data_IF_635018808444
#
_entry.id   IF_635018808444
#
_cell.length_a   1.000
_cell.length_b   1.000
_cell.length_c   1.000
_cell.angle_alpha   90.00
_cell.angle_beta   90.00
_cell.angle_gamma   90.00
#
_symmetry.space_group_name_H-M   'P 1'
#
loop_
_entity.id
_entity.type
_entity.pdbx_description
1 polymer ?
#
# COMPACT_ATOMS: atom_id res chain seq x y z
N UNK A 1 -12.40 17.40 13.96
CA UNK A 1 -11.91 17.01 12.33
C UNK A 1 -12.90 16.14 12.58
N UNK A 2 -14.17 16.41 11.34
CA UNK A 2 -15.17 16.10 11.15
C UNK A 2 -14.86 14.91 10.01
N UNK A 3 -14.75 13.23 10.80
CA UNK A 3 -14.25 12.39 10.05
C UNK A 3 -15.79 11.79 8.86
N UNK A 4 -14.91 11.75 7.95
CA UNK A 4 -15.57 11.24 6.98
C UNK A 4 -16.16 10.13 6.97
N UNK A 5 -17.43 9.48 6.08
CA UNK A 5 -17.95 8.44 5.94
C UNK A 5 -17.20 7.40 5.52
N UNK A 6 -16.54 7.87 4.32
CA UNK A 6 -15.86 6.74 3.64
C UNK A 6 -14.26 6.76 4.42
N UNK A 7 -13.90 7.73 5.28
CA UNK A 7 -12.79 7.20 6.05
C UNK A 7 -13.45 6.27 7.60
N UNK A 8 -14.34 6.31 7.95
CA UNK A 8 -14.91 5.70 8.45
C UNK A 8 -14.95 3.93 8.10
N UNK A 9 -15.28 4.36 6.77
CA UNK A 9 -15.82 2.73 6.22
C UNK A 9 -14.29 1.72 6.09
N UNK A 10 -13.16 2.62 5.06
CA UNK A 10 -11.88 2.14 4.89
C UNK A 10 -11.29 1.37 6.13
N UNK A 11 -11.47 2.49 7.48
CA UNK A 11 -10.85 1.90 8.48
C UNK A 11 -11.33 0.34 9.07
N UNK A 12 -12.92 0.38 9.04
CA UNK A 12 -13.67 -0.80 9.64
C UNK A 12 -13.40 -1.91 8.36
N UNK A 13 -13.43 -1.74 7.46
CA UNK A 13 -12.95 -2.59 6.20
C UNK A 13 -11.17 -3.19 6.39
N UNK A 14 -10.39 -2.16 6.98
CA UNK A 14 -9.17 -2.41 7.20
C UNK A 14 -9.18 -3.81 8.40
N UNK A 15 -9.67 -3.32 9.41
CA UNK A 15 -10.11 -4.08 10.37
C UNK A 15 -10.46 -5.78 9.74
N UNK A 16 -11.72 -5.57 9.19
CA UNK A 16 -12.06 -6.68 9.03
C UNK A 16 -11.35 -7.49 7.86
N UNK A 17 -10.74 -7.24 6.81
CA UNK A 17 -9.31 -7.63 5.75
C UNK A 17 -8.34 -8.04 6.61
N UNK A 18 -7.25 -7.20 7.62
CA UNK A 18 -6.73 -7.80 8.45
C UNK A 18 -7.20 -8.84 9.33
N UNK A 19 -8.35 -9.00 9.87
CA UNK A 19 -8.56 -10.13 10.86
C UNK A 19 -8.95 -11.42 9.90
N UNK A 20 -9.52 -11.33 8.89
CA UNK A 20 -9.72 -12.33 7.87
C UNK A 20 -8.37 -12.96 7.46
N UNK A 21 -7.25 -12.09 7.20
CA UNK A 21 -6.01 -12.33 6.54
C UNK A 21 -5.35 -13.59 7.52
N UNK A 22 -5.14 -13.32 8.89
CA UNK A 22 -5.06 -13.57 9.90
C UNK A 22 -5.49 -14.61 10.16
N UNK A 23 -6.71 -15.02 10.36
CA UNK A 23 -7.69 -16.08 10.12
C UNK A 23 -7.33 -17.27 8.89
N UNK A 24 -7.17 -16.85 7.84
CA UNK A 24 -6.91 -17.40 6.60
C UNK A 24 -5.43 -18.21 6.61
N UNK A 25 -4.54 -17.28 7.43
CA UNK A 25 -2.91 -17.82 7.12
C UNK A 25 -3.43 -18.75 8.38
N UNK A 26 -3.63 -18.83 9.48
CA UNK A 26 -3.92 -19.73 10.75
C UNK A 26 -4.33 -20.45 10.62
N UNK A 27 -5.60 -21.18 9.88
CA UNK A 27 -5.65 -22.20 8.94
C UNK A 27 -5.15 -22.58 7.74
N UNK A 28 -4.25 -22.33 7.50
CA UNK A 28 -3.19 -22.93 6.31
C UNK A 28 -3.56 -22.66 4.86
N UNK A 29 -4.17 -21.57 4.85
CA UNK A 29 -5.00 -20.83 3.33
C UNK A 29 -3.84 -19.96 2.88
N UNK A 30 -2.82 -19.53 3.19
CA UNK A 30 -1.99 -19.27 3.00
C UNK A 30 -1.85 -18.09 1.74
N UNK A 31 -2.28 -18.68 0.31
CA UNK A 31 -2.29 -17.99 -0.97
C UNK A 31 -3.65 -17.46 -0.80
N UNK A 32 -4.49 -17.40 0.13
CA UNK A 32 -5.71 -16.43 0.11
C UNK A 32 -5.20 -15.76 0.50
N UNK A 33 -4.72 -15.88 2.33
CA UNK A 33 -4.17 -14.63 3.06
C UNK A 33 -3.45 -13.57 2.61
N UNK A 34 -2.66 -13.98 1.73
CA UNK A 34 -1.85 -12.98 0.47
C UNK A 34 -2.69 -12.08 -0.30
N UNK A 35 -3.95 -12.57 -0.56
CA UNK A 35 -4.19 -12.03 -1.91
C UNK A 35 -5.38 -10.74 -0.69
N UNK A 36 -6.39 -11.54 -0.13
CA UNK A 36 -6.33 -10.80 1.65
C UNK A 36 -5.47 -9.28 2.03
N UNK A 37 -4.26 -9.41 2.29
CA UNK A 37 -3.18 -8.48 2.28
C UNK A 37 -3.13 -7.72 0.86
N UNK A 38 -3.10 -7.70 -0.33
CA UNK A 38 -3.72 -7.08 -1.33
C UNK A 38 -4.76 -6.06 -0.91
N UNK A 39 -5.82 -6.73 -0.79
CA UNK A 39 -6.85 -5.83 0.30
C UNK A 39 -6.87 -5.09 0.78
N UNK A 40 -6.29 -5.53 1.33
CA UNK A 40 -5.58 -4.15 3.27
C UNK A 40 -4.79 -3.37 2.60
N UNK A 41 -3.83 -3.76 2.02
CA UNK A 41 -3.15 -2.46 1.33
C UNK A 41 -3.27 -1.55 -0.13
N UNK A 42 -4.63 -2.26 -0.27
CA UNK A 42 -5.43 -1.15 -1.55
C UNK A 42 -5.99 -0.26 -0.58
N UNK A 43 -7.00 -0.65 0.50
CA UNK A 43 -7.58 0.04 1.70
C UNK A 43 -6.82 0.86 1.89
N UNK A 44 -5.83 0.96 2.38
CA UNK A 44 -4.73 1.96 3.28
C UNK A 44 -4.11 3.10 2.06
N UNK A 45 -4.00 2.45 0.85
CA UNK A 45 -3.70 3.40 -0.34
C UNK A 45 -4.70 4.45 -0.77
N UNK A 46 -5.97 3.84 -0.32
CA UNK A 46 -7.58 4.49 -0.99
C UNK A 46 -7.35 5.87 0.41
N UNK A 47 -7.18 5.40 1.56
CA UNK A 47 -7.05 5.83 2.92
C UNK A 47 -6.33 7.22 2.71
N UNK A 48 -4.98 6.63 2.35
CA UNK A 48 -3.85 7.90 2.07
C UNK A 48 -3.73 8.33 1.01
N UNK A 49 -4.86 8.44 0.03
CA UNK A 49 -5.00 9.17 -0.77
C UNK A 49 -6.19 10.42 -0.66
N UNK A 50 -7.13 10.13 0.23
CA UNK A 50 -8.25 10.44 0.41
C UNK A 50 -7.90 12.01 0.99
N UNK A 51 -8.34 13.26 0.16
CA UNK A 51 -8.28 14.61 0.98
C UNK A 51 -9.32 15.14 0.96
N UNK A 52 -9.57 15.78 2.16
CA UNK A 52 -11.19 16.52 2.38
C UNK A 52 -12.18 16.11 1.54
N UNK A 53 -12.58 14.47 1.59
CA UNK A 53 -13.13 13.36 0.90
C UNK A 53 -13.34 13.18 -0.39
N UNK A 54 -12.13 13.53 -1.34
CA UNK A 54 -12.35 12.89 -2.48
C UNK A 54 -11.10 12.39 -2.78
N UNK A 55 -11.07 11.03 -3.04
CA UNK A 55 -10.11 10.43 -3.50
C UNK A 55 -8.98 10.23 -4.59
N UNK A 56 -7.62 10.80 -4.54
CA UNK A 56 -6.72 10.57 -5.27
C UNK A 56 -6.41 9.61 -6.54
N UNK A 57 -7.18 9.09 -7.27
CA UNK A 57 -7.16 8.19 -8.03
C UNK A 57 -6.42 7.91 -8.62
N UNK A 58 -5.79 8.55 -8.91
CA UNK A 58 -4.28 8.92 -9.84
C UNK A 58 -2.93 8.42 -9.38
N UNK A 59 -3.06 8.61 -8.34
CA UNK A 59 -1.88 8.09 -6.74
C UNK A 59 -2.26 6.45 -6.54
N UNK A 60 -3.47 6.33 -6.28
CA UNK A 60 -3.69 4.73 -6.15
C UNK A 60 -3.56 3.93 -7.00
N UNK A 61 -3.98 4.68 -8.59
CA UNK A 61 -3.84 3.94 -9.63
C UNK A 61 -2.01 3.69 -10.01
N UNK A 62 -1.71 4.36 -10.15
CA UNK A 62 0.29 5.06 -10.34
C UNK A 62 0.51 5.38 -8.44
N UNK A 63 1.63 4.98 -8.25
CA UNK A 63 2.18 3.87 -8.71
C UNK A 63 1.64 2.72 -8.09
N UNK A 64 0.73 2.81 -6.97
CA UNK A 64 0.22 1.30 -5.85
C UNK A 64 -0.25 0.51 -6.68
N UNK A 65 -1.47 0.72 -7.32
CA UNK A 65 -2.09 -0.16 -8.37
C UNK A 65 -1.22 -1.08 -9.14
N UNK A 66 -0.28 -0.34 -9.98
CA UNK A 66 0.66 -1.43 -10.15
C UNK A 66 1.35 -2.00 -9.73
N UNK A 67 1.75 -1.53 -8.22
CA UNK A 67 2.48 -2.42 -7.60
C UNK A 67 1.98 -3.69 -6.93
N UNK A 68 0.79 -3.49 -6.53
CA UNK A 68 -0.03 -4.45 -6.12
C UNK A 68 -0.34 -5.84 -7.39
N UNK A 69 -0.53 -5.15 -8.65
CA UNK A 69 -0.62 -6.09 -9.68
C UNK A 69 0.25 -7.04 -9.83
N UNK A 70 1.60 -5.96 -9.53
CA UNK A 70 3.10 -6.88 -9.46
C UNK A 70 2.72 -7.80 -8.25
N UNK A 71 2.39 -7.64 -7.14
CA UNK A 71 2.62 -8.53 -6.28
C UNK A 71 1.80 -9.82 -6.54
N UNK A 72 0.58 -9.63 -6.63
CA UNK A 72 -0.83 -10.27 -6.91
C UNK A 72 0.03 -11.48 -8.15
N UNK A 73 0.59 -10.97 -9.48
CA UNK A 73 1.40 -11.88 -10.71
C UNK A 73 2.98 -13.07 -9.49
N UNK A 74 3.23 -12.12 -8.47
CA UNK A 74 4.36 -13.07 -8.05
C UNK A 74 4.08 -13.81 -7.02
N UNK A 75 2.84 -13.97 -6.36
CA UNK A 75 2.21 -14.94 -5.74
C UNK A 75 1.88 -15.72 -6.19
N UNK A 76 0.58 -15.78 -7.91
CA UNK A 76 0.17 -16.71 -8.70
C UNK A 76 1.61 -17.24 -9.37
N UNK A 77 2.34 -16.89 -9.88
CA UNK A 77 3.58 -17.12 -10.06
C UNK A 77 4.40 -18.14 -9.37
N UNK A 78 4.53 -17.52 -8.10
CA UNK A 78 5.44 -18.20 -7.02
C UNK A 78 4.69 -20.06 -6.30
N UNK A 79 3.32 -19.70 -6.54
CA UNK A 79 2.25 -20.77 -6.28
C UNK A 79 2.46 -21.63 -7.10
N UNK A 80 1.89 -21.58 -8.78
CA UNK A 80 1.99 -22.41 -10.03
C UNK A 80 3.59 -22.86 -9.73
N UNK A 81 4.37 -22.18 -9.70
CA UNK A 81 5.87 -22.98 -9.87
C UNK A 81 6.04 -23.50 -8.67
N UNK A 82 5.71 -23.27 -7.35
CA UNK A 82 6.18 -24.36 -6.25
C UNK A 82 5.20 -25.71 -6.49
N UNK A 83 3.82 -25.48 -6.98
CA UNK A 83 3.30 -26.89 -7.43
C UNK A 83 3.85 -27.81 -8.48
N UNK A 84 4.11 -27.19 -9.66
CA UNK A 84 4.39 -27.51 -11.16
C UNK A 84 5.98 -28.01 -10.54
N UNK A 85 6.20 -27.85 -9.52
CA UNK A 85 7.91 -28.40 -9.10
C UNK A 85 7.64 -28.88 -7.94
N UNK A 86 7.04 -29.17 -6.86
CA UNK A 86 6.37 -30.10 -5.91
C UNK A 86 7.29 -31.73 -5.77
N UNK A 87 7.85 -31.47 -5.14
CA UNK A 87 8.90 -33.05 -4.96
C UNK A 87 9.73 -33.38 -5.60
N UNK A 88 9.77 -32.64 -6.99
CA UNK A 88 11.24 -32.62 -7.98
C UNK A 88 12.06 -31.35 -7.96
N UNK A 89 13.37 -31.61 -8.49
CA UNK A 89 14.09 -30.33 -9.09
C UNK A 89 13.77 -29.63 -9.90
N UNK A 90 13.74 -28.07 -10.58
CA UNK A 90 13.07 -27.82 -11.58
C UNK A 90 13.84 -27.93 -12.56
N UNK A 91 13.44 -27.76 -13.84
CA UNK A 91 14.26 -28.20 -15.05
C UNK A 91 14.59 -27.61 -15.36
N UNK A 92 14.90 -26.25 -14.99
CA UNK A 92 15.48 -24.62 -15.22
C UNK A 92 15.78 -24.66 -14.32
N UNK A 93 16.41 -23.05 -14.35
CA UNK A 93 16.66 -22.14 -13.68
C UNK A 93 16.76 -20.93 -13.69
N UNK A 94 16.51 -19.81 -13.04
CA UNK A 94 16.08 -17.94 -13.29
C UNK A 94 17.01 -17.93 -13.04
N UNK A 95 18.51 -17.30 -13.31
CA UNK A 95 19.25 -16.56 -12.80
C UNK A 95 19.67 -17.31 -11.12
N UNK A 96 19.52 -18.84 -11.71
CA UNK A 96 20.36 -19.69 -10.62
C UNK A 96 19.15 -20.03 -9.15
N UNK A 97 18.04 -19.21 -9.77
CA UNK A 97 16.89 -19.34 -8.54
C UNK A 97 16.16 -20.68 -9.14
N UNK A 98 15.29 -20.80 -7.97
CA UNK A 98 14.22 -21.80 -8.17
C UNK A 98 13.13 -20.77 -9.07
N UNK A 99 12.53 -21.44 -10.06
CA UNK A 99 11.26 -20.48 -10.95
C UNK A 99 10.64 -19.74 -10.30
N UNK A 100 9.67 -20.66 -9.11
CA UNK A 100 9.03 -20.01 -7.85
C UNK A 100 9.85 -18.78 -7.12
N UNK A 101 10.94 -18.50 -6.87
CA UNK A 101 11.66 -17.88 -6.19
C UNK A 101 12.29 -16.79 -7.04
N UNK A 102 12.38 -16.97 -8.23
CA UNK A 102 12.70 -15.89 -9.08
C UNK A 102 11.54 -14.94 -9.51
N UNK A 103 10.13 -15.48 -9.40
CA UNK A 103 9.43 -15.14 -9.62
C UNK A 103 8.80 -13.77 -8.70
N UNK A 104 9.01 -14.41 -7.28
CA UNK A 104 9.07 -13.49 -6.19
C UNK A 104 10.25 -12.46 -6.36
N UNK A 105 11.74 -12.73 -6.51
CA UNK A 105 12.89 -11.80 -6.15
C UNK A 105 12.51 -10.60 -7.39
N UNK A 106 11.74 -11.11 -8.43
CA UNK A 106 11.38 -9.92 -9.86
C UNK A 106 10.50 -9.01 -9.45
N UNK A 107 9.17 -9.87 -9.41
CA UNK A 107 7.66 -9.15 -9.53
C UNK A 107 7.64 -9.01 -8.18
N UNK A 108 7.90 -9.17 -6.72
CA UNK A 108 7.78 -8.68 -5.89
C UNK A 108 8.78 -7.59 -5.26
N UNK A 109 10.21 -7.62 -5.34
CA UNK A 109 11.02 -7.19 -4.75
C UNK A 109 11.80 -6.16 -5.59
N UNK A 110 12.69 -6.29 -7.16
CA UNK A 110 13.39 -6.03 -7.82
C UNK A 110 12.30 -4.62 -8.78
N UNK A 111 11.41 -4.71 -9.47
CA UNK A 111 10.78 -3.96 -10.34
C UNK A 111 9.81 -3.33 -9.42
N UNK A 112 8.99 -4.16 -8.20
CA UNK A 112 8.13 -3.05 -7.72
C UNK A 112 9.16 -1.77 -6.60
N UNK A 113 10.59 -2.26 -6.02
CA UNK A 113 10.55 -1.55 -5.69
C UNK A 113 11.29 -0.31 -6.21
N UNK A 114 11.69 -0.29 -7.47
CA UNK A 114 12.09 0.95 -8.85
C UNK A 114 10.70 1.58 -9.18
N UNK A 115 9.83 0.64 -9.17
CA UNK A 115 8.40 1.46 -9.19
C UNK A 115 7.58 2.00 -8.57
N UNK A 116 7.86 1.71 -7.33
CA UNK A 116 7.35 2.58 -6.26
C UNK A 116 8.63 3.76 -5.98
N UNK A 117 9.89 3.61 -5.86
CA UNK A 117 10.63 4.69 -6.02
C UNK A 117 9.92 5.65 -6.89
N UNK A 118 10.58 5.50 -8.21
CA UNK A 118 10.55 6.38 -9.11
C UNK A 118 8.75 7.03 -9.52
N UNK A 119 8.12 5.67 -9.34
CA UNK A 119 6.88 6.21 -9.08
C UNK A 119 6.21 7.37 -8.52
N UNK A 120 6.53 7.18 -7.20
CA UNK A 120 6.18 8.14 -6.40
C UNK A 120 6.93 9.63 -6.53
N UNK A 121 8.32 9.66 -7.25
CA UNK A 121 8.78 11.19 -7.63
C UNK A 121 8.35 11.27 -8.83
N UNK A 122 7.87 10.38 -9.46
CA UNK A 122 7.25 11.15 -11.28
C UNK A 122 5.64 11.48 -10.28
N UNK A 123 5.04 11.09 -9.14
CA UNK A 123 3.63 11.90 -8.45
C UNK A 123 4.14 12.86 -7.56
N UNK A 124 5.19 13.13 -7.28
CA UNK A 124 5.53 14.20 -6.11
C UNK A 124 4.68 15.07 -5.76
N UNK A 125 4.36 16.40 -7.08
CA UNK A 125 3.64 17.51 -7.05
C UNK A 125 1.97 16.86 -6.32
N UNK A 126 1.94 15.68 -6.87
CA UNK A 126 0.08 15.28 -5.86
C UNK A 126 0.68 14.61 -4.69
N UNK A 127 1.61 14.00 -4.35
CA UNK A 127 1.79 13.65 -2.46
C UNK A 127 2.38 14.72 -1.94
N UNK A 128 3.42 15.16 -2.35
CA UNK A 128 3.88 16.21 -1.59
C UNK A 128 4.26 17.82 -2.09
N UNK A 129 3.70 18.35 -2.43
CA UNK A 129 3.33 20.34 -2.71
C UNK A 129 4.17 20.86 -1.88
N UNK A 130 5.05 21.64 -2.24
CA UNK A 130 5.06 22.44 -1.35
C UNK A 130 4.11 23.70 -0.42
N UNK A 131 3.86 23.59 -1.82
CA UNK A 131 2.07 24.77 -1.53
C UNK A 131 1.43 24.20 -0.11
N UNK A 132 1.51 22.72 -0.38
CA UNK A 132 0.51 22.26 0.62
C UNK A 132 1.21 21.98 1.97
N UNK A 133 2.55 21.95 2.41
CA UNK A 133 3.29 22.38 3.38
C UNK A 133 3.51 23.45 3.84
N UNK A 134 3.49 24.67 2.99
CA UNK A 134 3.72 25.87 3.24
C UNK A 134 1.93 26.24 4.22
N UNK A 135 0.92 25.91 3.38
CA UNK A 135 0.00 26.51 4.04
C UNK A 135 -0.68 25.39 5.53
N UNK A 136 0.07 24.09 5.13
CA UNK A 136 0.04 23.55 6.87
C UNK A 136 1.37 24.17 7.73
N UNK A 137 1.89 24.22 7.45
CA UNK A 137 3.21 25.36 8.62
C UNK A 137 2.47 26.55 9.07
N UNK A 138 1.64 27.47 7.78
CA UNK A 138 0.74 28.61 8.13
C UNK A 138 -0.30 28.78 9.01
N UNK A 139 -1.12 27.30 9.10
CA UNK A 139 -1.94 27.24 9.65
C UNK A 139 -1.56 26.63 10.99
N UNK A 140 -0.84 25.83 11.42
CA UNK A 140 -0.17 25.40 12.52
C UNK A 140 0.36 26.33 13.60
N UNK A 141 1.36 27.56 12.80
CA UNK A 141 1.12 29.21 13.01
C UNK A 141 0.52 29.66 13.69
N UNK A 142 -0.84 29.94 13.07
CA UNK A 142 -1.67 30.61 13.32
C UNK A 142 -3.05 30.05 14.34
N UNK A 143 -2.87 29.05 14.86
CA UNK A 143 -3.26 27.86 15.94
C UNK A 143 -2.67 28.38 16.75
N UNK A 144 -1.15 28.50 17.04
CA UNK A 144 -0.35 28.56 17.86
C UNK A 144 -0.36 30.02 18.52
N UNK A 145 -0.45 30.69 17.52
CA UNK A 145 -0.36 32.43 17.79
C UNK A 145 -1.71 32.84 18.75
N UNK A 146 -3.11 32.20 18.28
CA UNK A 146 -4.40 32.31 18.91
C UNK A 146 -4.11 31.69 20.05
N UNK A 147 -3.89 30.55 20.22
CA UNK A 147 -4.16 29.82 21.21
C UNK A 147 -2.58 30.62 22.83
N UNK A 148 -1.84 31.47 22.27
CA UNK A 148 -0.88 31.72 22.89
C UNK A 148 -1.40 33.73 23.51
N UNK A 149 -2.33 34.12 22.42
CA UNK A 149 -3.29 35.29 22.71
C UNK A 149 -4.20 34.88 23.94
N UNK A 150 -4.99 33.69 23.90
CA UNK A 150 -6.14 33.33 24.87
C UNK A 150 -5.08 33.15 26.43
N UNK A 151 -3.97 32.63 26.35
CA UNK A 151 -3.32 32.17 27.95
C UNK A 151 -2.62 33.83 28.42
N UNK A 152 -2.50 34.64 27.79
CA UNK A 152 -1.84 36.00 28.06
C UNK A 152 -2.52 37.17 28.48
N UNK A 153 -4.18 37.04 28.58
CA UNK A 153 -4.92 37.61 28.91
C UNK A 153 -5.68 38.16 30.02
N UNK A 154 -5.44 37.61 31.41
CA UNK A 154 -5.23 37.52 32.31
C UNK A 154 -5.02 38.99 33.19
#
# INVERSE_FOLDING_TARGET
MKTNRIQTLLMVAGGILWLLMVGLAGAGHWLAALYVLLGLLLSYSVLGALRDGVVDLRLVAFPTGVWLMMWAAAFALGDYFAEAFAGRAPDFTILGFHPSFAAIIVLFWIVPTLLMGFGFEAMKDRWLSQERWDDFVRRVHDQTAENGEDEGGE
#
